data_IF_967559763573
#
_entry.id   IF_967559763573
#
_cell.length_a   1.000
_cell.length_b   1.000
_cell.length_c   1.000
_cell.angle_alpha   90.00
_cell.angle_beta   90.00
_cell.angle_gamma   90.00
#
_symmetry.space_group_name_H-M   'P 1'
#
loop_
_entity.id
_entity.type
_entity.pdbx_description
1 polymer ?
#
# COMPACT_ATOMS: atom_id res chain seq x y z
N UNK A 1 -12.47 24.56 18.61
CA UNK A 1 -11.90 24.46 17.28
C UNK A 1 -11.36 22.55 16.87
N UNK A 2 -11.37 22.30 15.78
CA UNK A 2 -10.60 21.27 15.21
C UNK A 2 -9.23 21.61 14.97
N UNK A 3 -8.02 20.57 15.39
CA UNK A 3 -6.80 20.94 15.20
C UNK A 3 -6.18 19.41 13.84
N UNK A 4 -5.66 19.81 13.68
CA UNK A 4 -3.92 18.86 12.84
C UNK A 4 -3.36 19.04 13.31
N UNK A 5 -2.55 17.82 13.78
CA UNK A 5 -1.03 17.90 14.36
C UNK A 5 -0.51 16.72 13.08
N UNK A 6 1.11 17.41 12.79
CA UNK A 6 1.30 16.24 12.14
C UNK A 6 2.70 15.43 12.84
N UNK A 7 2.10 14.35 13.14
CA UNK A 7 3.30 13.35 14.08
C UNK A 7 4.17 12.50 13.39
N UNK A 8 3.93 12.45 11.54
CA UNK A 8 4.85 11.48 11.04
C UNK A 8 5.06 12.34 9.36
N UNK A 9 5.87 11.91 8.73
CA UNK A 9 5.80 11.79 7.33
C UNK A 9 6.12 13.52 7.04
N UNK A 10 6.93 14.36 7.80
CA UNK A 10 7.37 15.16 7.98
C UNK A 10 8.54 15.76 7.73
N UNK A 11 8.62 16.14 6.27
CA UNK A 11 10.69 15.91 6.31
C UNK A 11 11.32 14.95 6.48
N UNK A 12 10.19 14.15 5.72
CA UNK A 12 10.88 13.13 5.08
C UNK A 12 9.56 12.31 4.47
N UNK A 13 9.68 10.79 3.94
CA UNK A 13 8.80 10.07 2.85
C UNK A 13 8.05 9.57 3.81
N UNK A 14 8.13 8.38 4.80
CA UNK A 14 7.75 7.54 5.48
C UNK A 14 7.48 7.67 7.39
N UNK A 15 6.82 6.66 7.04
CA UNK A 15 5.88 7.09 8.62
C UNK A 15 4.85 8.20 8.78
N UNK A 16 3.69 7.86 7.80
CA UNK A 16 2.96 9.03 7.81
C UNK A 16 1.74 8.29 8.42
N UNK A 17 1.65 9.15 9.51
CA UNK A 17 0.96 9.83 10.79
C UNK A 17 0.74 11.07 10.96
N UNK A 18 -1.10 11.61 10.48
CA UNK A 18 -1.42 13.11 11.25
C UNK A 18 -2.75 12.62 11.97
N UNK A 19 -2.70 13.47 13.13
CA UNK A 19 -3.94 13.59 14.28
C UNK A 19 -5.25 14.46 13.83
N UNK A 20 -6.23 14.78 13.76
CA UNK A 20 -7.46 15.31 13.66
C UNK A 20 -8.01 15.37 15.20
N UNK A 21 -8.00 16.47 15.89
CA UNK A 21 -8.45 16.31 16.99
C UNK A 21 -9.86 17.46 16.87
N UNK A 22 -11.44 16.83 17.09
CA UNK A 22 -12.17 17.64 17.06
C UNK A 22 -13.36 17.15 18.19
N UNK A 23 -14.15 18.04 18.47
CA UNK A 23 -15.13 17.89 19.32
C UNK A 23 -14.96 16.92 20.55
N UNK A 24 -13.95 16.97 21.36
CA UNK A 24 -12.96 16.25 22.02
C UNK A 24 -12.43 14.68 21.61
N UNK A 25 -12.70 14.50 20.27
CA UNK A 25 -12.13 13.10 19.57
C UNK A 25 -11.16 13.43 18.51
N UNK A 26 -10.50 12.04 18.69
CA UNK A 26 -9.01 11.61 17.87
C UNK A 26 -9.43 10.95 17.12
N UNK A 27 -8.88 11.33 15.89
CA UNK A 27 -9.16 10.87 14.20
C UNK A 27 -7.32 10.53 13.69
N UNK A 28 -7.33 9.63 14.25
CA UNK A 28 -5.38 9.41 12.95
C UNK A 28 -5.88 9.24 11.81
N UNK A 29 -5.24 9.65 11.04
CA UNK A 29 -4.73 9.58 9.38
C UNK A 29 -3.26 8.80 8.93
N UNK A 30 -3.78 7.60 8.74
CA UNK A 30 -2.48 6.83 8.46
C UNK A 30 -1.94 6.36 9.89
N UNK A 31 -1.26 5.16 10.10
CA UNK A 31 -0.41 4.76 11.42
C UNK A 31 0.68 3.49 10.26
N UNK A 32 1.65 4.89 9.75
CA UNK A 32 2.77 4.10 9.46
C UNK A 32 4.17 3.92 9.93
N UNK A 33 5.19 3.06 9.45
CA UNK A 33 6.28 2.82 10.03
C UNK A 33 6.96 3.25 9.55
N UNK A 34 8.24 4.38 10.17
CA UNK A 34 9.46 5.13 9.97
C UNK A 34 10.57 3.67 8.77
N UNK A 35 10.89 3.78 7.60
CA UNK A 35 11.28 3.33 6.75
C UNK A 35 13.23 3.59 6.43
N UNK A 36 13.47 2.96 5.56
CA UNK A 36 15.05 3.82 4.83
C UNK A 36 15.96 3.34 6.16
N UNK A 37 16.58 5.19 5.96
CA UNK A 37 17.47 5.37 7.12
C UNK A 37 17.68 4.59 8.47
N UNK A 38 18.71 4.42 9.25
CA UNK A 38 18.51 3.93 10.29
C UNK A 38 18.19 4.71 11.73
N UNK A 39 18.10 6.11 11.09
CA UNK A 39 18.15 7.07 12.35
C UNK A 39 16.19 7.34 12.06
N UNK A 40 15.61 7.27 10.83
CA UNK A 40 14.46 6.83 11.04
C UNK A 40 13.51 5.69 11.85
N UNK A 41 14.41 4.55 11.31
CA UNK A 41 13.64 3.40 11.73
C UNK A 41 13.44 3.56 13.85
N UNK A 42 14.56 4.00 13.79
CA UNK A 42 14.68 3.71 15.75
C UNK A 42 13.36 4.79 16.01
N UNK A 43 13.04 5.83 15.16
CA UNK A 43 11.70 6.51 15.95
C UNK A 43 10.74 5.75 15.89
N UNK A 44 10.39 4.69 15.52
CA UNK A 44 9.47 3.56 15.20
C UNK A 44 9.48 2.73 16.98
N UNK A 45 10.78 2.55 17.68
CA UNK A 45 11.08 2.35 18.80
C UNK A 45 10.40 3.73 20.04
N UNK A 46 10.65 4.61 19.62
CA UNK A 46 10.28 5.66 20.55
C UNK A 46 8.83 5.81 21.16
N UNK A 47 8.22 6.70 22.04
CA UNK A 47 6.81 6.89 22.43
C UNK A 47 6.24 7.30 21.58
N UNK A 48 5.10 6.68 21.58
CA UNK A 48 3.91 7.63 20.68
C UNK A 48 3.90 8.67 21.29
N UNK A 49 3.31 10.09 20.64
CA UNK A 49 3.50 11.18 20.85
C UNK A 49 2.11 11.17 21.84
N UNK A 50 0.82 10.55 21.70
CA UNK A 50 -0.18 10.74 22.49
C UNK A 50 -0.34 8.87 23.18
N UNK A 51 -1.44 8.97 24.25
CA UNK A 51 -1.45 8.37 24.47
C UNK A 51 -2.59 7.05 23.07
N UNK A 52 -1.82 6.26 22.65
CA UNK A 52 -3.00 5.03 21.99
C UNK A 52 -4.60 5.39 22.22
N UNK A 53 -4.85 4.70 23.86
CA UNK A 53 -6.21 4.77 24.35
C UNK A 53 -7.13 6.15 24.32
N UNK A 54 -6.40 7.58 24.00
CA UNK A 54 -7.53 8.23 23.53
C UNK A 54 -7.73 8.37 22.17
N UNK A 55 -6.99 7.44 21.12
CA UNK A 55 -7.28 7.54 19.74
C UNK A 55 -8.29 6.91 19.74
N UNK A 56 -9.96 7.62 19.18
CA UNK A 56 -10.86 7.02 19.29
C UNK A 56 -11.09 6.11 17.85
N UNK A 57 -10.26 6.50 16.59
CA UNK A 57 -10.85 6.02 15.09
C UNK A 57 -9.25 6.30 14.63
N UNK A 58 -8.73 5.04 13.96
CA UNK A 58 -7.74 5.07 12.69
C UNK A 58 -8.39 5.05 11.29
N UNK A 59 -8.04 5.88 10.19
CA UNK A 59 -8.37 6.05 9.53
C UNK A 59 -7.08 5.76 8.22
N UNK A 60 -6.90 4.41 7.85
CA UNK A 60 -5.84 4.38 6.96
C UNK A 60 -6.35 4.90 5.12
N UNK A 61 -5.28 5.31 4.51
CA UNK A 61 -5.16 6.04 3.00
C UNK A 61 -5.14 4.44 1.62
N UNK A 62 -3.77 4.24 1.77
CA UNK A 62 -3.93 2.46 1.50
C UNK A 62 -2.82 1.55 1.77
N UNK A 63 -2.28 0.58 1.53
CA UNK A 63 -2.10 -0.35 2.38
C UNK A 63 -0.61 -0.56 2.75
N UNK A 64 0.28 0.63 2.42
CA UNK A 64 1.50 0.32 2.23
C UNK A 64 2.41 0.59 3.77
N UNK A 65 3.17 0.13 3.97
CA UNK A 65 4.03 -0.43 5.59
C UNK A 65 4.26 0.99 5.81
N UNK A 66 4.59 2.18 5.08
CA UNK A 66 4.66 3.49 5.70
C UNK A 66 3.44 4.24 6.10
N UNK A 67 2.37 3.59 5.69
CA UNK A 67 0.96 3.76 5.95
C UNK A 67 0.33 3.31 6.93
N UNK A 68 0.80 1.88 7.11
CA UNK A 68 -0.63 1.09 8.08
C UNK A 68 0.36 0.44 9.04
N UNK A 69 1.36 0.13 8.94
CA UNK A 69 2.71 -1.26 9.17
C UNK A 69 3.07 -0.81 10.92
N UNK A 70 2.93 0.45 11.88
CA UNK A 70 2.45 0.62 13.18
C UNK A 70 1.13 0.49 14.06
N UNK A 71 0.41 0.27 12.81
CA UNK A 71 -1.05 0.35 13.38
C UNK A 71 -1.07 -1.39 14.36
N UNK A 72 -0.16 -2.37 14.32
CA UNK A 72 -0.03 -3.39 15.06
C UNK A 72 0.19 -3.11 16.65
N UNK A 73 1.71 -2.15 16.65
CA UNK A 73 2.07 -1.97 17.86
C UNK A 73 1.10 -0.76 18.39
N UNK A 74 0.31 0.31 17.91
CA UNK A 74 -0.87 1.08 18.57
C UNK A 74 -1.86 0.18 19.04
N UNK A 75 -2.31 -0.58 18.58
CA UNK A 75 -3.46 -1.74 19.33
C UNK A 75 -2.75 -2.58 20.58
N UNK A 76 -1.12 -2.88 20.17
CA UNK A 76 -0.69 -3.71 21.41
C UNK A 76 -0.43 -2.84 22.35
N UNK A 77 -0.04 -1.09 22.71
CA UNK A 77 0.14 -0.45 22.85
C UNK A 77 -1.47 -0.14 23.73
N UNK A 78 -2.66 -0.40 23.48
CA UNK A 78 -3.71 0.00 24.07
C UNK A 78 -4.61 0.79 23.29
N UNK A 79 -4.77 1.16 22.17
CA UNK A 79 -6.06 1.31 20.87
C UNK A 79 -6.91 0.05 20.57
N UNK A 80 -7.98 0.25 20.76
CA UNK A 80 -9.06 -0.49 20.69
C UNK A 80 -10.57 -0.25 19.83
N UNK A 81 -9.76 1.07 18.92
CA UNK A 81 -11.07 1.70 18.20
C UNK A 81 -11.32 1.36 16.83
N UNK A 82 -12.06 1.46 16.36
CA UNK A 82 -12.27 0.97 14.52
C UNK A 82 -11.07 1.54 13.88
N UNK A 83 -10.34 0.69 12.80
CA UNK A 83 -9.68 0.71 11.76
C UNK A 83 -10.49 0.81 10.38
N UNK A 84 -10.76 2.08 9.89
CA UNK A 84 -11.36 2.42 8.54
C UNK A 84 -10.76 1.97 7.59
N UNK A 85 -11.04 1.14 6.54
CA UNK A 85 -9.76 1.92 5.08
C UNK A 85 -11.04 1.23 4.39
N UNK A 86 -10.75 1.29 2.89
CA UNK A 86 -11.11 0.87 1.54
C UNK A 86 -11.51 -0.66 1.86
N UNK A 87 -11.82 -1.48 0.98
CA UNK A 87 -12.62 -2.64 1.10
C UNK A 87 -11.06 -3.75 0.23
N UNK A 88 -10.08 -2.73 -0.78
CA UNK A 88 -9.15 -3.55 -1.12
C UNK A 88 -7.88 -3.05 -0.64
N UNK A 89 -8.06 -2.20 0.11
CA UNK A 89 -6.89 -1.80 1.56
C UNK A 89 -6.93 -2.41 2.47
N UNK A 90 -7.99 -2.69 3.16
CA UNK A 90 -8.36 -4.14 4.42
C UNK A 90 -7.86 -5.35 3.58
N UNK A 91 -8.06 -5.59 2.37
CA UNK A 91 -7.68 -7.33 1.93
C UNK A 91 -6.36 -6.86 2.00
N UNK A 92 -5.57 -5.98 1.11
CA UNK A 92 -3.91 -6.48 1.32
C UNK A 92 -3.45 -5.72 2.88
N UNK A 93 -4.06 -5.25 3.56
CA UNK A 93 -3.31 -5.36 4.84
C UNK A 93 -3.71 -6.72 5.57
N UNK A 94 -4.26 -7.02 5.61
CA UNK A 94 -4.81 -9.09 5.73
C UNK A 94 -3.15 -9.56 5.16
N UNK A 95 -2.64 -9.10 4.32
CA UNK A 95 -1.51 -9.66 3.94
C UNK A 95 -0.08 -8.70 3.91
N UNK A 96 -0.17 -8.16 4.50
CA UNK A 96 0.93 -7.20 4.40
C UNK A 96 1.00 -6.84 5.82
N UNK A 97 0.35 -6.62 6.60
CA UNK A 97 0.67 -6.62 8.03
C UNK A 97 1.39 -7.83 8.71
N UNK A 98 0.84 -9.39 8.25
CA UNK A 98 1.57 -10.39 9.19
C UNK A 98 2.96 -10.42 8.24
N UNK A 99 3.20 -10.19 6.67
CA UNK A 99 4.46 -10.33 6.61
C UNK A 99 5.44 -9.50 6.77
N UNK A 100 4.88 -8.51 7.11
CA UNK A 100 6.06 -7.51 7.51
C UNK A 100 5.95 -7.41 9.19
N UNK A 101 5.54 -8.46 9.96
CA UNK A 101 5.40 -9.24 11.62
C UNK A 101 6.26 -10.12 11.43
N UNK A 102 6.23 -11.07 10.36
CA UNK A 102 7.04 -12.61 10.02
C UNK A 102 8.56 -12.14 10.17
N UNK A 103 8.70 -10.81 9.12
CA UNK A 103 10.06 -10.57 8.87
C UNK A 103 10.89 -9.95 9.83
N UNK A 104 9.67 -8.99 10.87
CA UNK A 104 10.69 -9.14 12.02
C UNK A 104 10.86 -9.63 13.18
N UNK A 105 10.09 -10.77 13.07
CA UNK A 105 10.21 -11.77 14.31
C UNK A 105 11.39 -12.80 13.70
N UNK A 106 11.72 -12.81 12.41
CA UNK A 106 12.98 -13.42 11.52
C UNK A 106 14.07 -12.59 12.17
N UNK A 107 14.18 -11.72 12.07
CA UNK A 107 15.21 -10.44 11.95
C UNK A 107 15.94 -10.70 13.75
N UNK A 108 14.67 -10.37 14.73
CA UNK A 108 15.00 -10.56 16.22
C UNK A 108 15.49 -12.04 16.58
N UNK A 109 15.03 -13.13 15.91
CA UNK A 109 15.48 -14.39 15.93
C UNK A 109 16.82 -14.55 15.69
N UNK A 110 16.98 -14.58 14.59
CA UNK A 110 18.77 -14.49 13.78
C UNK A 110 20.18 -13.58 14.55
N UNK A 111 19.27 -11.97 14.67
CA UNK A 111 19.89 -11.35 15.62
C UNK A 111 20.34 -12.00 17.25
N UNK A 112 19.11 -12.58 17.45
CA UNK A 112 19.52 -13.81 19.32
C UNK A 112 20.36 -14.21 18.90
N UNK A 113 20.32 -15.02 18.03
CA UNK A 113 21.22 -16.60 17.37
C UNK A 113 22.65 -16.06 16.97
N UNK A 114 22.59 -14.77 15.88
CA UNK A 114 23.88 -14.58 15.82
C UNK A 114 24.59 -13.34 16.82
N UNK A 115 23.85 -13.31 18.22
CA UNK A 115 24.37 -12.10 18.90
C UNK A 115 25.00 -10.89 18.90
N UNK A 116 24.52 -10.38 17.83
CA UNK A 116 25.11 -9.06 17.02
C UNK A 116 24.52 -7.78 17.69
N UNK A 117 23.52 -8.05 18.41
CA UNK A 117 22.17 -7.40 18.90
C UNK A 117 23.21 -6.52 20.34
N UNK A 118 22.45 -5.04 20.42
CA UNK A 118 22.85 -4.63 21.73
C UNK A 118 21.94 -4.72 22.43
N UNK A 119 20.63 -5.18 22.09
CA UNK A 119 19.56 -5.79 23.28
C UNK A 119 19.57 -7.26 23.44
N UNK A 120 19.49 -7.20 24.79
CA UNK A 120 19.08 -8.61 24.93
C UNK A 120 17.77 -9.42 25.92
N UNK A 121 16.87 -9.96 25.18
CA UNK A 121 16.86 -10.29 24.02
C UNK A 121 17.00 -9.25 22.59
N UNK A 122 16.94 -9.55 21.44
CA UNK A 122 16.07 -8.56 20.85
C UNK A 122 14.79 -9.02 20.23
N UNK A 123 14.37 -7.99 20.04
CA UNK A 123 12.88 -7.99 20.02
C UNK A 123 12.57 -7.20 18.86
N UNK A 124 10.95 -8.14 18.06
CA UNK A 124 10.25 -7.74 17.23
C UNK A 124 9.65 -6.10 17.56
N UNK A 125 9.20 -5.34 16.68
CA UNK A 125 8.83 -4.58 17.28
C UNK A 125 7.06 -4.78 17.66
N UNK A 126 6.44 -5.50 16.68
CA UNK A 126 5.42 -6.10 16.59
C UNK A 126 5.50 -7.89 16.21
N UNK A 127 4.37 -8.76 16.57
CA UNK A 127 4.33 -10.28 16.37
C UNK A 127 3.19 -10.38 15.43
N UNK A 128 3.34 -11.53 14.48
CA UNK A 128 2.20 -11.97 13.33
C UNK A 128 0.97 -11.97 14.56
N UNK A 129 0.86 -12.12 16.09
CA UNK A 129 -0.29 -12.10 16.63
C UNK A 129 -0.92 -10.99 16.68
N UNK A 130 -0.43 -9.68 17.18
CA UNK A 130 -0.06 -7.86 17.19
C UNK A 130 -0.95 -7.81 15.79
N UNK A 131 -0.39 -8.16 14.81
CA UNK A 131 -1.06 -7.77 13.17
C UNK A 131 -2.31 -8.73 13.17
N UNK A 132 -2.34 -9.79 13.71
CA UNK A 132 -4.36 -10.54 13.69
C UNK A 132 -4.73 -9.27 14.51
N UNK A 133 -4.26 -9.20 15.89
CA UNK A 133 -5.25 -8.35 16.58
C UNK A 133 -5.41 -7.29 15.89
N UNK A 134 -4.76 -6.36 15.42
CA UNK A 134 -4.54 -5.06 14.60
C UNK A 134 -5.72 -5.57 13.01
N UNK A 135 -5.47 -6.33 12.10
CA UNK A 135 -6.82 -6.51 11.59
C UNK A 135 -8.26 -7.22 12.06
N UNK A 136 -8.55 -7.38 13.05
CA UNK A 136 -9.83 -7.82 13.77
C UNK A 136 -10.14 -6.64 14.30
N UNK A 137 -10.02 -5.51 14.17
CA UNK A 137 -10.57 -3.60 14.07
C UNK A 137 -10.74 -3.16 12.80
N UNK A 138 -10.70 -3.71 11.75
CA UNK A 138 -10.96 -3.58 10.73
C UNK A 138 -12.18 -3.08 10.05
N UNK A 139 -12.76 -2.32 9.70
CA UNK A 139 -14.34 -1.79 9.23
C UNK A 139 -14.12 -1.18 7.47
N UNK A 140 -14.56 -2.31 6.82
CA UNK A 140 -13.80 -1.90 5.38
C UNK A 140 -14.42 -1.12 4.75
N UNK A 141 -14.87 0.15 4.12
CA UNK A 141 -15.59 0.91 3.12
C UNK A 141 -16.02 1.23 1.86
N UNK A 142 -16.26 0.51 1.31
CA UNK A 142 -16.10 1.12 -0.27
C UNK A 142 -15.83 2.49 -0.53
N UNK A 143 -15.52 2.17 -1.71
CA UNK A 143 -15.10 4.14 -2.24
C UNK A 143 -16.65 4.80 -2.57
N UNK A 144 -16.89 6.30 -1.80
CA UNK A 144 -18.48 6.78 -2.02
C UNK A 144 -18.71 7.02 -1.07
N UNK A 145 -18.81 5.59 -0.33
CA UNK A 145 -19.81 5.66 0.94
C UNK A 145 -19.70 6.58 1.72
N UNK A 146 -20.42 7.55 2.32
CA UNK A 146 -19.89 8.47 3.46
C UNK A 146 -20.28 7.63 4.34
N UNK A 147 -19.34 8.00 5.26
CA UNK A 147 -19.69 7.50 6.83
C UNK A 147 -19.86 8.40 8.28
N UNK A 148 -20.67 8.10 8.89
CA UNK A 148 -20.48 9.65 10.21
C UNK A 148 -19.63 8.54 11.10
N UNK A 149 -18.56 9.89 11.24
CA UNK A 149 -17.72 9.05 12.51
C UNK A 149 -18.39 10.04 13.96
N UNK A 150 -18.68 11.09 13.59
CA UNK A 150 -19.58 11.59 14.92
C UNK A 150 -20.84 12.75 14.40
N UNK A 151 -21.94 13.10 14.63
CA UNK A 151 -23.06 14.20 14.27
C UNK A 151 -23.04 14.80 13.63
N UNK A 152 -21.61 15.00 13.80
CA UNK A 152 -21.00 16.77 13.03
C UNK A 152 -19.93 16.16 12.20
N UNK A 153 -19.06 15.14 12.34
CA UNK A 153 -17.59 14.65 11.13
C UNK A 153 -18.59 13.32 10.60
N UNK A 154 -18.62 13.78 8.83
CA UNK A 154 -18.38 12.63 7.89
C UNK A 154 -17.28 12.57 7.27
N UNK A 155 -17.03 10.79 6.99
CA UNK A 155 -15.54 10.33 6.09
C UNK A 155 -16.24 9.86 5.08
N UNK A 156 -15.80 9.82 3.82
CA UNK A 156 -15.49 9.51 2.60
C UNK A 156 -14.22 9.00 2.30
N UNK A 157 -14.16 7.62 1.80
CA UNK A 157 -13.13 7.20 1.05
C UNK A 157 -13.12 7.66 -0.70
N UNK A 158 -12.42 8.18 -1.34
CA UNK A 158 -12.31 8.42 -2.86
C UNK A 158 -10.88 8.02 -3.40
N UNK A 159 -11.05 7.70 -4.99
CA UNK A 159 -9.86 6.81 -5.24
C UNK A 159 -8.70 7.59 -5.45
N UNK A 160 -7.91 7.37 -5.26
CA UNK A 160 -6.49 7.84 -5.19
C UNK A 160 -5.62 7.67 -6.27
N UNK A 161 -5.82 6.25 -6.83
CA UNK A 161 -5.20 5.84 -8.68
C UNK A 161 -3.91 5.40 -8.19
N UNK A 162 -2.95 5.06 -6.65
CA UNK A 162 -1.43 4.97 -6.81
C UNK A 162 -1.37 3.34 -6.50
N UNK A 163 -2.26 2.93 -5.16
CA UNK A 163 -2.42 1.06 -5.64
C UNK A 163 -3.68 0.50 -5.62
N UNK A 164 -4.61 -0.28 -5.14
CA UNK A 164 -5.47 -0.91 -5.41
C UNK A 164 -5.86 -0.68 -4.18
N UNK A 165 -7.12 0.06 -4.25
CA UNK A 165 -7.81 0.57 -2.43
C UNK A 165 -7.04 1.81 -1.93
N UNK A 166 -6.31 2.53 -2.55
CA UNK A 166 -5.36 3.73 -2.23
C UNK A 166 -6.91 4.93 -2.03
N UNK A 167 -6.85 5.59 -1.21
CA UNK A 167 -7.83 6.81 -1.30
C UNK A 167 -7.36 7.86 -1.04
N UNK A 168 -8.29 8.93 -1.31
CA UNK A 168 -8.38 10.31 -0.43
C UNK A 168 -8.66 9.91 0.76
N UNK A 169 -8.75 10.75 1.75
CA UNK A 169 -9.69 10.50 2.53
C UNK A 169 -9.98 11.67 2.93
N UNK A 170 -11.71 11.79 2.43
CA UNK A 170 -12.06 13.40 2.68
C UNK A 170 -13.46 13.50 3.92
N UNK A 171 -12.96 13.90 4.82
CA UNK A 171 -13.17 14.62 5.93
C UNK A 171 -14.27 16.03 5.89
N UNK A 172 -15.45 16.06 6.00
CA UNK A 172 -15.84 16.88 6.60
C UNK A 172 -16.53 17.20 7.86
N UNK A 173 -15.95 18.43 8.32
CA UNK A 173 -16.37 18.37 10.07
C UNK A 173 -17.26 19.65 9.78
N UNK A 174 -18.31 19.86 10.90
CA UNK A 174 -19.28 20.86 11.07
C UNK A 174 -18.82 21.53 12.07
N UNK A 175 -18.44 23.16 12.24
CA UNK A 175 -17.93 23.72 13.52
C UNK A 175 -19.30 24.87 13.15
N UNK A 176 -19.64 25.10 14.23
CA UNK A 176 -20.55 26.39 14.51
C UNK A 176 -21.03 27.14 13.47
N UNK A 177 -21.87 25.83 12.98
CA UNK A 177 -22.65 26.08 12.11
C UNK A 177 -22.33 26.11 10.31
N UNK A 178 -20.85 25.92 10.04
CA UNK A 178 -20.27 25.96 9.24
C UNK A 178 -19.33 24.99 8.98
N UNK A 179 -19.42 24.21 7.63
CA UNK A 179 -18.83 23.17 6.90
C UNK A 179 -17.46 23.48 6.62
N UNK A 180 -16.32 22.30 7.06
CA UNK A 180 -15.18 22.60 6.80
C UNK A 180 -14.94 21.08 6.20
N UNK A 181 -13.98 21.49 4.83
CA UNK A 181 -13.75 19.86 4.10
C UNK A 181 -12.54 20.30 4.12
N UNK A 182 -11.88 19.32 5.09
CA UNK A 182 -10.43 18.63 4.67
C UNK A 182 -9.98 17.22 3.99
N UNK A 183 -8.93 16.83 3.07
CA UNK A 183 -8.72 16.61 2.19
C UNK A 183 -7.06 15.68 2.21
N UNK A 184 -7.15 14.25 2.93
CA UNK A 184 -5.83 13.61 2.77
C UNK A 184 -5.68 13.49 1.36
N UNK A 185 -4.43 13.46 0.75
CA UNK A 185 -4.21 12.87 -0.38
C UNK A 185 -3.66 11.33 -0.21
N UNK A 186 -3.14 10.69 0.69
CA UNK A 186 -2.55 9.89 0.74
C UNK A 186 -0.94 9.66 -0.50
N UNK A 187 -1.20 8.77 -0.82
CA UNK A 187 0.06 8.43 -1.81
C UNK A 187 -0.70 9.10 -2.95
N UNK A 188 -0.47 9.92 -3.67
CA UNK A 188 -1.34 10.45 -5.40
C UNK A 188 -0.44 9.53 -6.59
N UNK A 189 -1.71 8.58 -6.86
CA UNK A 189 -1.83 8.33 -8.47
C UNK A 189 -1.51 8.97 -9.40
N UNK A 190 -0.76 8.70 -10.77
CA UNK A 190 -0.95 8.99 -11.79
C UNK A 190 -1.61 9.02 -12.76
N UNK A 191 -2.27 9.52 -13.46
CA UNK A 191 -3.64 8.98 -14.18
C UNK A 191 -3.05 7.99 -15.37
N UNK A 192 -4.16 7.04 -16.08
CA UNK A 192 -3.85 6.10 -17.10
C UNK A 192 -2.20 5.31 -16.52
N UNK A 193 -2.83 4.94 -15.30
CA UNK A 193 -2.07 3.59 -14.84
C UNK A 193 -2.67 2.60 -15.11
N UNK A 194 -1.87 1.26 -15.92
CA UNK A 194 -2.79 0.15 -16.12
C UNK A 194 -3.45 -0.65 -14.46
N UNK A 195 -4.78 -0.89 -15.06
CA UNK A 195 -5.21 -1.38 -13.65
C UNK A 195 -6.45 -0.37 -12.62
N UNK A 196 -5.43 0.57 -12.69
CA UNK A 196 -5.95 1.02 -11.46
C UNK A 196 -6.57 2.52 -12.36
N UNK A 197 -7.74 3.04 -11.44
CA UNK A 197 -8.67 3.96 -12.03
C UNK A 197 -7.87 5.24 -11.65
N UNK A 198 -8.14 6.16 -12.56
CA UNK A 198 -7.59 7.80 -12.40
C UNK A 198 -7.61 8.24 -10.89
N UNK A 199 -6.55 9.16 -10.62
CA UNK A 199 -7.26 10.07 -9.59
C UNK A 199 -8.65 10.38 -9.35
N UNK A 200 -9.61 10.57 -8.37
CA UNK A 200 -10.60 11.13 -8.33
C UNK A 200 -10.68 12.39 -8.06
N UNK A 201 -11.22 13.14 -8.92
CA UNK A 201 -11.34 14.92 -9.35
C UNK A 201 -12.48 15.41 -8.15
N UNK A 202 -11.27 15.93 -6.92
CA UNK A 202 -12.34 16.97 -5.82
C UNK A 202 -12.32 18.56 -5.97
N UNK A 203 -13.17 19.02 -5.96
CA UNK A 203 -13.51 19.77 -6.03
C UNK A 203 -14.33 21.10 -4.51
N UNK A 204 -13.62 22.31 -4.04
CA UNK A 204 -14.60 22.65 -3.03
C UNK A 204 -13.84 22.14 -1.89
N UNK A 205 -12.65 21.76 -1.36
CA UNK A 205 -11.82 22.12 -0.79
C UNK A 205 -10.62 22.86 0.21
N UNK A 206 -11.19 23.07 1.54
CA UNK A 206 -10.98 24.47 2.34
C UNK A 206 -9.45 24.08 2.71
N UNK A 207 -8.62 22.36 3.35
CA UNK A 207 -7.72 22.10 3.26
C UNK A 207 -7.63 21.05 2.78
N UNK A 208 -6.07 20.94 1.95
CA UNK A 208 -5.34 19.91 1.27
C UNK A 208 -4.23 19.52 1.76
N UNK A 209 -3.92 18.13 2.50
CA UNK A 209 -2.99 17.76 3.02
C UNK A 209 -2.40 17.16 1.74
N UNK A 210 -1.24 16.80 0.80
CA UNK A 210 -0.72 16.55 -0.35
C UNK A 210 0.27 16.01 0.34
N UNK A 211 0.80 14.78 -0.54
CA UNK A 211 2.32 14.34 -0.70
C UNK A 211 2.94 14.87 -1.05
N UNK A 212 4.52 14.77 -1.30
CA UNK A 212 5.62 15.94 -2.17
C UNK A 212 6.89 14.87 -2.45
N UNK A 213 6.44 13.26 -2.89
CA UNK A 213 7.40 12.43 -2.75
C UNK A 213 8.39 12.82 -4.22
N UNK A 214 7.56 13.59 -4.92
CA UNK A 214 8.47 13.59 -6.18
C UNK A 214 8.32 15.51 -6.65
N UNK A 215 7.67 16.39 -5.38
CA UNK A 215 7.56 17.65 -6.04
C UNK A 215 8.73 18.53 -6.01
N UNK A 216 10.05 17.85 -5.96
CA UNK A 216 11.20 18.50 -6.58
C UNK A 216 11.38 18.49 -8.36
N UNK A 217 10.74 17.21 -8.57
CA UNK A 217 10.68 17.45 -10.24
C UNK A 217 9.70 17.06 -11.10
N UNK A 218 9.56 17.41 -12.31
CA UNK A 218 8.77 17.42 -13.36
C UNK A 218 8.63 15.48 -13.35
N UNK A 219 7.78 14.99 -13.92
CA UNK A 219 7.60 13.77 -14.49
C UNK A 219 7.25 13.85 -15.84
N UNK A 220 8.36 13.18 -16.37
CA UNK A 220 8.55 12.95 -18.48
C UNK A 220 7.03 12.08 -18.78
N UNK A 221 7.09 12.73 -20.45
CA UNK A 221 5.79 12.01 -21.12
C UNK A 221 6.40 10.61 -21.80
N UNK A 222 7.42 9.63 -21.00
CA UNK A 222 7.80 8.89 -21.70
C UNK A 222 7.09 7.57 -22.03
N UNK A 223 7.01 7.19 -22.95
CA UNK A 223 6.08 5.79 -23.34
C UNK A 223 7.13 4.31 -22.60
N UNK A 224 6.69 4.00 -21.56
CA UNK A 224 6.85 3.36 -20.71
C UNK A 224 6.97 1.72 -21.04
N UNK A 225 5.71 1.76 -22.13
CA UNK A 225 5.33 0.51 -22.63
C UNK A 225 6.06 0.24 -23.62
N UNK A 226 6.22 1.38 -24.55
CA UNK A 226 7.49 0.97 -25.58
C UNK A 226 9.12 0.61 -24.93
N UNK A 227 9.10 1.61 -23.80
CA UNK A 227 10.84 0.95 -23.46
C UNK A 227 11.03 -0.46 -22.52
N UNK A 228 9.02 -1.06 -22.31
CA UNK A 228 9.89 -2.00 -21.83
C UNK A 228 10.06 -3.16 -22.85
N UNK A 229 9.09 -2.93 -23.78
CA UNK A 229 8.94 -3.70 -25.18
C UNK A 229 10.53 -3.42 -25.23
N UNK A 230 11.66 -2.94 -25.34
CA UNK A 230 12.44 -2.57 -26.38
C UNK A 230 13.92 -3.48 -25.44
N UNK A 231 13.70 -2.88 -23.72
CA UNK A 231 14.52 -3.76 -23.14
C UNK A 231 14.27 -4.94 -22.94
N UNK A 232 12.81 -5.92 -23.13
CA UNK A 232 12.74 -7.01 -23.18
C UNK A 232 13.16 -7.91 -24.22
N UNK A 233 12.85 -7.06 -25.51
CA UNK A 233 13.31 -7.69 -26.41
C UNK A 233 14.92 -7.95 -26.75
N UNK A 234 15.60 -7.25 -26.43
CA UNK A 234 17.06 -6.69 -26.54
C UNK A 234 17.14 -7.89 -25.37
N UNK A 235 17.23 -8.18 -24.02
CA UNK A 235 17.20 -9.72 -23.07
C UNK A 235 17.54 -10.62 -24.21
N UNK A 236 16.16 -10.58 -24.92
CA UNK A 236 15.78 -11.79 -25.39
C UNK A 236 17.02 -12.24 -27.03
N UNK A 237 17.27 -10.75 -27.35
CA UNK A 237 17.78 -11.25 -28.88
C UNK A 237 19.79 -11.36 -28.16
N UNK A 238 20.41 -11.64 -26.86
CA UNK A 238 21.46 -11.78 -26.05
C UNK A 238 21.30 -13.06 -25.54
N UNK A 239 20.05 -13.73 -25.37
CA UNK A 239 19.97 -15.05 -24.79
C UNK A 239 20.02 -14.85 -23.52
N UNK A 240 20.06 -14.17 -22.46
CA UNK A 240 19.73 -13.29 -21.66
C UNK A 240 18.44 -13.27 -20.49
N UNK A 241 18.58 -14.01 -19.69
CA UNK A 241 17.85 -13.18 -18.27
C UNK A 241 17.54 -12.00 -17.82
N UNK A 242 16.17 -11.22 -17.91
CA UNK A 242 15.66 -9.98 -17.65
C UNK A 242 15.55 -10.27 -15.91
N UNK A 243 16.17 -9.54 -15.42
CA UNK A 243 15.36 -9.74 -13.58
C UNK A 243 14.90 -8.25 -13.67
N UNK A 244 13.55 -8.18 -12.58
CA UNK A 244 13.00 -7.23 -12.64
C UNK A 244 12.56 -6.67 -11.16
N UNK A 245 13.71 -6.55 -10.23
CA UNK A 245 13.04 -5.76 -8.68
C UNK A 245 11.96 -4.91 -8.35
N UNK A 246 10.91 -5.60 -8.34
CA UNK A 246 9.53 -5.00 -8.04
C UNK A 246 8.83 -4.99 -6.42
N UNK A 247 8.04 -3.92 -6.11
CA UNK A 247 6.99 -3.52 -4.89
C UNK A 247 6.35 -5.27 -5.58
N UNK A 248 6.00 -5.79 -4.02
CA UNK A 248 4.98 -6.87 -4.29
C UNK A 248 3.64 -6.42 -4.70
N UNK A 249 2.61 -6.12 -3.98
CA UNK A 249 1.87 -4.71 -4.20
C UNK A 249 1.98 -3.79 -5.34
N UNK A 250 1.02 -3.42 -6.49
CA UNK A 250 0.92 -2.50 -7.63
C UNK A 250 1.65 -2.83 -8.59
N UNK A 251 2.95 -2.66 -8.25
CA UNK A 251 3.92 -2.31 -9.60
C UNK A 251 4.32 -4.09 -9.93
N UNK A 252 4.15 -4.97 -9.55
CA UNK A 252 4.41 -6.46 -9.83
C UNK A 252 3.04 -6.43 -10.72
N UNK A 253 2.07 -6.27 -10.45
CA UNK A 253 1.06 -6.65 -11.64
C UNK A 253 0.85 -5.66 -12.23
N UNK A 254 1.33 -4.17 -12.23
CA UNK A 254 1.33 -3.54 -13.39
C UNK A 254 2.42 -4.19 -14.14
N UNK A 255 3.26 -4.36 -13.73
CA UNK A 255 4.15 -5.50 -15.05
C UNK A 255 3.74 -6.50 -15.77
N UNK A 256 2.77 -7.49 -14.75
CA UNK A 256 2.28 -8.60 -15.73
C UNK A 256 1.26 -7.97 -16.48
N UNK A 257 0.44 -7.24 -16.41
CA UNK A 257 -0.73 -6.57 -17.42
C UNK A 257 0.05 -6.04 -18.70
N UNK A 258 0.82 -5.41 -18.19
CA UNK A 258 1.86 -4.61 -19.47
C UNK A 258 2.29 -5.62 -20.32
N UNK A 259 2.94 -6.48 -19.40
CA UNK A 259 3.72 -7.79 -20.40
C UNK A 259 2.51 -8.42 -21.22
N UNK A 260 1.90 -8.83 -20.42
CA UNK A 260 0.66 -9.70 -20.97
C UNK A 260 0.27 -8.67 -22.47
N UNK A 261 -0.26 -7.44 -22.75
CA UNK A 261 -0.64 -6.49 -23.55
C UNK A 261 0.46 -6.75 -24.50
N UNK A 262 2.00 -6.22 -24.41
CA UNK A 262 3.12 -6.60 -25.12
C UNK A 262 2.95 -7.87 -25.93
N UNK A 263 2.48 -8.94 -25.32
CA UNK A 263 2.45 -10.37 -26.23
C UNK A 263 1.16 -10.20 -26.93
N UNK A 264 0.28 -9.99 -26.69
CA UNK A 264 -1.39 -9.93 -26.94
C UNK A 264 -1.12 -8.92 -28.89
N UNK A 265 -0.32 -8.16 -28.92
CA UNK A 265 0.31 -6.99 -29.75
C UNK A 265 1.14 -7.84 -30.44
N UNK A 266 1.64 -8.40 -30.29
CA UNK A 266 3.17 -9.11 -30.76
C UNK A 266 4.67 -8.22 -30.89
N UNK A 267 4.20 -7.08 -29.80
CA UNK A 267 5.55 -6.13 -29.66
C UNK A 267 6.37 -7.39 -28.73
N UNK A 268 6.39 -8.01 -28.19
CA UNK A 268 7.57 -9.10 -28.01
C UNK A 268 6.99 -10.51 -27.94
N UNK A 269 8.10 -11.54 -28.17
CA UNK A 269 7.25 -12.76 -28.04
C UNK A 269 6.94 -13.64 -26.66
N UNK A 270 6.24 -14.56 -26.88
CA UNK A 270 5.51 -14.84 -25.91
C UNK A 270 6.61 -15.95 -24.81
N UNK A 271 6.77 -14.94 -23.83
CA UNK A 271 7.64 -15.61 -22.97
C UNK A 271 7.50 -16.22 -21.33
N UNK A 272 8.51 -17.20 -21.01
CA UNK A 272 8.43 -17.35 -19.83
C UNK A 272 8.62 -16.61 -18.83
N UNK A 273 7.53 -16.55 -18.00
CA UNK A 273 7.32 -15.10 -17.03
C UNK A 273 7.27 -15.68 -15.65
N UNK A 274 8.65 -15.15 -14.73
CA UNK A 274 8.30 -15.77 -13.53
C UNK A 274 8.32 -14.60 -12.28
N UNK A 275 7.30 -14.88 -11.37
CA UNK A 275 6.66 -14.31 -10.13
C UNK A 275 7.40 -15.10 -9.31
N UNK A 276 8.74 -14.63 -8.14
CA UNK A 276 9.24 -15.24 -7.42
C UNK A 276 9.64 -14.64 -5.87
N UNK A 277 7.66 -14.30 -5.59
CA UNK A 277 7.59 -13.89 -4.02
C UNK A 277 6.18 -14.49 -3.69
N UNK A 278 5.94 -15.10 -2.48
CA UNK A 278 4.78 -15.58 -1.92
C UNK A 278 3.99 -14.21 -2.10
N UNK A 279 4.55 -13.44 -1.60
CA UNK A 279 3.74 -11.97 -1.43
C UNK A 279 3.44 -11.62 -2.32
N UNK A 280 3.98 -11.62 -3.78
CA UNK A 280 3.21 -10.44 -4.99
C UNK A 280 2.56 -11.72 -5.23
N UNK A 281 2.45 -13.34 -5.33
CA UNK A 281 1.31 -14.12 -5.62
C UNK A 281 -0.06 -14.03 -5.00
N UNK A 282 0.24 -13.31 -3.68
CA UNK A 282 -1.28 -13.54 -2.61
C UNK A 282 -1.94 -12.41 -3.35
N UNK A 283 -0.72 -11.17 -3.28
CA UNK A 283 -1.21 -9.63 -3.78
C UNK A 283 -1.83 -9.95 -5.32
N UNK A 284 -1.43 -10.75 -5.99
CA UNK A 284 -2.37 -10.71 -7.29
C UNK A 284 -3.60 -11.42 -7.20
N UNK A 285 -3.88 -12.20 -6.40
CA UNK A 285 -5.02 -12.58 -5.72
C UNK A 285 -5.92 -12.20 -4.80
N UNK A 286 -5.34 -10.80 -4.74
CA UNK A 286 -6.28 -9.84 -4.08
C UNK A 286 -6.60 -8.91 -5.36
N UNK A 287 -6.27 -8.96 -6.30
CA UNK A 287 -6.13 -7.53 -7.65
C UNK A 287 -7.59 -8.75 -8.02
N UNK A 288 -7.46 -9.92 -8.44
CA UNK A 288 -8.21 -10.89 -8.81
C UNK A 288 -9.91 -10.56 -7.85
N UNK A 289 -9.60 -11.25 -7.03
CA UNK A 289 -10.82 -10.21 -6.32
C UNK A 289 -11.28 -9.32 -6.13
N UNK A 290 -11.03 -8.15 -6.34
CA UNK A 290 -11.08 -6.72 -6.37
C UNK A 290 -11.48 -6.07 -7.25
N UNK A 291 -11.51 -6.73 -8.43
CA UNK A 291 -12.25 -6.53 -9.98
C UNK A 291 -12.82 -5.01 -10.22
N UNK A 292 -14.04 -5.11 -9.14
CA UNK A 292 -14.78 -3.67 -8.78
C UNK A 292 -14.21 -2.39 -8.67
N UNK A 293 -13.17 -2.80 -8.52
CA UNK A 293 -12.39 -1.42 -7.82
C UNK A 293 -10.89 -1.01 -9.63
N UNK A 294 -11.28 -2.14 -10.32
CA UNK A 294 -10.26 -1.94 -11.38
C UNK A 294 -10.64 -0.79 -12.21
N UNK A 295 -9.87 0.13 -13.31
CA UNK A 295 -10.39 0.66 -14.40
C UNK A 295 -11.40 -0.13 -15.36
N UNK A 296 -12.00 1.00 -16.33
CA UNK A 296 -12.88 0.34 -17.22
C UNK A 296 -12.46 -0.68 -18.22
N UNK A 297 -11.33 -0.13 -19.18
CA UNK A 297 -10.44 -1.25 -19.79
C UNK A 297 -10.19 -2.69 -19.17
N UNK A 298 -9.41 -2.59 -18.25
CA UNK A 298 -9.37 -3.96 -17.07
C UNK A 298 -10.80 -4.56 -16.81
N UNK A 299 -11.39 -4.28 -16.78
CA UNK A 299 -13.07 -4.73 -16.55
C UNK A 299 -13.58 -5.34 -17.96
N UNK A 300 -13.36 -4.31 -19.24
CA UNK A 300 -13.83 -4.98 -20.52
C UNK A 300 -13.20 -6.03 -20.59
N UNK A 301 -11.36 -6.11 -20.69
CA UNK A 301 -10.97 -7.29 -20.95
C UNK A 301 -11.31 -8.73 -19.83
N UNK A 302 -11.65 -8.09 -18.48
CA UNK A 302 -11.99 -9.77 -17.53
C UNK A 302 -13.29 -9.98 -18.03
N UNK A 303 -14.23 -9.37 -18.51
CA UNK A 303 -15.60 -9.61 -18.70
C UNK A 303 -15.95 -10.10 -19.89
N UNK A 304 -14.32 -10.14 -20.63
CA UNK A 304 -14.20 -10.93 -22.13
C UNK A 304 -13.67 -12.16 -22.00
N UNK A 305 -13.72 -12.85 -20.73
CA UNK A 305 -13.13 -14.03 -20.05
C UNK A 305 -11.51 -14.34 -20.31
N UNK A 306 -11.04 -12.89 -20.05
CA UNK A 306 -9.66 -13.01 -19.80
C UNK A 306 -9.46 -12.59 -18.61
N UNK A 307 -8.02 -13.16 -18.41
CA UNK A 307 -7.71 -12.79 -17.05
C UNK A 307 -6.30 -11.88 -17.31
N UNK A 308 -6.21 -10.76 -16.65
CA UNK A 308 -5.65 -9.26 -16.75
C UNK A 308 -4.38 -9.34 -16.65
N UNK A 309 -3.91 -10.24 -15.58
CA UNK A 309 -2.80 -10.49 -14.79
C UNK A 309 -1.79 -11.79 -15.37
N UNK A 310 -2.32 -12.41 -16.12
CA UNK A 310 -1.58 -13.86 -16.40
C UNK A 310 -1.13 -13.44 -18.55
N UNK A 311 0.18 -13.46 -17.99
CA UNK A 311 0.88 -13.90 -19.51
C UNK A 311 0.71 -15.31 -20.13
N UNK A 312 1.34 -15.61 -21.71
CA UNK A 312 1.43 -16.60 -22.32
C UNK A 312 1.59 -17.84 -20.97
N UNK A 313 2.74 -17.71 -20.72
CA UNK A 313 3.48 -18.38 -19.62
C UNK A 313 4.06 -18.07 -18.34
N UNK A 314 3.11 -17.35 -17.87
CA UNK A 314 3.01 -17.52 -16.11
C UNK A 314 3.09 -18.33 -15.78
N UNK A 315 4.25 -18.23 -14.85
CA UNK A 315 4.53 -19.51 -13.60
C UNK A 315 5.49 -18.72 -12.44
N UNK A 316 4.54 -19.11 -11.04
CA UNK A 316 4.89 -18.77 -10.04
C UNK A 316 5.71 -19.83 -9.01
N UNK A 317 6.61 -18.82 -8.52
CA UNK A 317 7.93 -19.43 -7.52
C UNK A 317 6.85 -19.05 -5.85
N UNK A 318 6.27 -19.82 -5.65
CA UNK A 318 5.84 -19.95 -3.95
C UNK A 318 6.93 -20.66 -2.88
N UNK A 319 7.58 -20.95 -3.29
CA UNK A 319 8.58 -22.07 -2.26
C UNK A 319 9.87 -21.77 -2.74
N UNK A 320 10.54 -21.64 -1.67
CA UNK A 320 12.12 -21.83 -1.12
C UNK A 320 12.94 -22.89 -2.56
N UNK A 321 12.46 -24.27 -2.08
CA UNK A 321 12.40 -24.76 -3.55
C UNK A 321 12.50 -24.35 -4.93
N UNK A 322 11.48 -24.04 -5.43
CA UNK A 322 10.81 -23.68 -6.83
C UNK A 322 11.48 -22.31 -6.91
N UNK A 323 11.68 -21.38 -6.08
CA UNK A 323 12.60 -20.24 -6.20
C UNK A 323 14.19 -20.68 -6.53
N UNK A 324 14.74 -21.41 -6.10
CA UNK A 324 16.18 -22.32 -6.28
C UNK A 324 16.07 -23.02 -7.46
N UNK A 325 15.33 -23.57 -8.20
CA UNK A 325 14.66 -24.84 -9.14
C UNK A 325 15.05 -23.29 -10.32
N UNK A 326 14.70 -21.74 -10.17
CA UNK A 326 14.95 -20.97 -11.42
C UNK A 326 16.36 -20.64 -11.98
N UNK A 327 16.99 -20.90 -11.11
CA UNK A 327 18.90 -21.31 -11.68
C UNK A 327 19.01 -22.37 -12.60
N UNK A 328 18.24 -23.41 -12.35
CA UNK A 328 18.88 -24.32 -13.19
C UNK A 328 18.18 -24.35 -15.12
N UNK A 329 17.59 -23.07 -14.86
CA UNK A 329 16.77 -22.71 -16.30
C UNK A 329 17.70 -21.85 -17.20
N UNK A 330 18.20 -22.74 -18.98
CA UNK A 330 18.41 -22.48 -19.70
C UNK A 330 17.89 -21.63 -20.15
N UNK A 331 18.91 -20.02 -20.25
CA UNK A 331 18.60 -18.82 -20.82
C UNK A 331 17.86 -19.23 -22.15
#
# INVERSE_FOLDING_TARGET
MPTLSFLGATGTVTGSRFLIESEGKKFLIDCGLFQGLKKLRLRNWDSFPISPSEIDVVILTHAHIDHTGYLPRLVKNGFYGPVYATTATSDLCSLMLPDSAHLQEEDAKYANKMKFTKHSPALPLYTVNDAKDALSLFNPIPYGKTITLTPNIELTFRDAGHILGSAFVDIRIKVNGERRRVLFSGDLGRPAQPILRDPHTVYGTDYLIIESTYGNRLHGNEDTKSELARVINKSIERGGVLIIPSFAVGRTQELLFTIRELEEENAIPKIPVYVDSPMAISATKIFEKNKKDHDLESKVIALGGRDILKTAKLQFARTREQSMALNTIKS
#
